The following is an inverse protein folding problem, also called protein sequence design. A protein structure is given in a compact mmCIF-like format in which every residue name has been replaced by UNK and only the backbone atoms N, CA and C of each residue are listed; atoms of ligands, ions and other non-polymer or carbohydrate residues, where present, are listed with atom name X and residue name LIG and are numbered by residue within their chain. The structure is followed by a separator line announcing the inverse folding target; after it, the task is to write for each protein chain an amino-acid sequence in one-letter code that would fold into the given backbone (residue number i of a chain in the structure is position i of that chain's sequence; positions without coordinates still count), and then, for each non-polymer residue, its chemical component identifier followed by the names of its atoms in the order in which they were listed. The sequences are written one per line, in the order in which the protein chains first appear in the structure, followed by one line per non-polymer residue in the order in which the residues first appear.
data_IF_113254810541
#
_entry.id   IF_113254810541
#
_cell.length_a   1.000
_cell.length_b   1.000
_cell.length_c   1.000
_cell.angle_alpha   90.00
_cell.angle_beta   90.00
_cell.angle_gamma   90.00
#
_symmetry.space_group_name_H-M   'P 1'
#
loop_
_entity.id
_entity.type
_entity.pdbx_description
1 polymer ?
#
# COMPACT_ATOMS: atom_id res chain seq x y z
N UNK A 1 -4.14 -18.85 4.48
CA UNK A 1 -4.07 -18.65 2.98
C UNK A 1 -5.24 -17.42 2.40
N UNK A 2 -4.74 -16.53 2.90
CA UNK A 2 -5.58 -15.59 1.25
C UNK A 2 -5.83 -15.54 -0.14
N UNK A 3 -6.48 -15.99 -0.37
CA UNK A 3 -6.44 -16.31 -2.08
C UNK A 3 -6.46 -15.20 -2.64
N UNK A 4 -5.18 -15.17 -3.28
CA UNK A 4 -4.55 -13.98 -4.29
C UNK A 4 -5.67 -14.48 -5.44
N UNK A 5 -6.51 -13.96 -6.53
CA UNK A 5 -7.27 -14.52 -7.40
C UNK A 5 -6.12 -14.81 -8.60
N UNK A 6 -5.51 -13.63 -8.51
CA UNK A 6 -4.20 -14.06 -10.24
C UNK A 6 -3.22 -15.19 -9.49
N UNK A 7 -2.95 -15.39 -7.77
CA UNK A 7 -2.29 -16.73 -7.77
C UNK A 7 -3.24 -18.24 -7.93
N UNK A 8 -4.36 -17.98 -7.67
CA UNK A 8 -5.49 -19.08 -7.68
C UNK A 8 -5.71 -18.98 -9.39
N UNK A 9 -5.93 -18.29 -10.20
CA UNK A 9 -5.77 -18.42 -11.77
C UNK A 9 -4.59 -18.85 -11.95
N UNK A 10 -3.79 -18.27 -11.93
CA UNK A 10 -2.02 -19.00 -12.43
C UNK A 10 -2.23 -20.62 -11.76
N UNK A 11 -2.14 -20.95 -10.90
CA UNK A 11 -2.35 -22.41 -10.62
C UNK A 11 -3.46 -23.21 -11.50
N UNK A 12 -4.43 -22.50 -11.82
CA UNK A 12 -5.57 -23.50 -12.55
C UNK A 12 -5.37 -23.18 -13.94
N UNK A 13 -4.40 -22.15 -14.46
CA UNK A 13 -3.97 -22.49 -15.85
C UNK A 13 -3.07 -23.22 -15.90
N UNK A 14 -2.47 -23.79 -15.24
CA UNK A 14 -1.34 -24.58 -14.87
C UNK A 14 -2.27 -26.22 -14.72
N UNK A 15 -2.71 -26.31 -14.18
CA UNK A 15 -3.38 -27.17 -13.79
C UNK A 15 -4.70 -27.73 -15.16
N UNK A 16 -5.34 -26.77 -15.27
CA UNK A 16 -5.59 -27.11 -17.04
C UNK A 16 -5.41 -28.26 -17.99
N UNK A 17 -3.69 -28.18 -18.20
CA UNK A 17 -3.32 -29.48 -18.72
C UNK A 17 -3.25 -30.85 -18.40
N UNK A 18 -3.67 -30.98 -17.37
CA UNK A 18 -3.71 -32.41 -16.63
C UNK A 18 -5.02 -32.94 -16.92
N UNK A 19 -4.59 -34.41 -16.82
CA UNK A 19 -6.12 -35.57 -17.27
C UNK A 19 -6.85 -35.45 -15.31
N UNK A 20 -8.07 -35.37 -15.78
CA UNK A 20 -8.86 -34.69 -14.64
C UNK A 20 -9.78 -33.56 -14.57
N UNK A 21 -9.12 -32.54 -15.13
CA UNK A 21 -9.48 -31.17 -15.39
C UNK A 21 -11.56 -31.38 -15.88
N UNK A 22 -12.77 -30.09 -15.31
CA UNK A 22 -13.38 -30.25 -15.35
C UNK A 22 -14.35 -28.88 -15.69
N UNK A 23 -15.51 -28.60 -15.69
CA UNK A 23 -16.06 -28.10 -16.22
C UNK A 23 -16.39 -26.77 -15.01
N UNK A 24 -16.09 -26.93 -13.54
CA UNK A 24 -16.39 -26.73 -12.71
C UNK A 24 -15.15 -25.74 -12.45
N UNK A 25 -14.00 -26.17 -12.75
CA UNK A 25 -12.81 -25.58 -12.86
C UNK A 25 -12.64 -24.71 -13.93
N UNK A 26 -13.46 -24.69 -15.07
CA UNK A 26 -13.17 -23.07 -15.72
C UNK A 26 -14.40 -22.54 -15.35
N UNK A 27 -15.32 -22.82 -14.83
CA UNK A 27 -16.31 -21.72 -13.98
C UNK A 27 -15.78 -21.04 -13.60
N UNK A 28 -14.83 -22.08 -12.23
CA UNK A 28 -13.65 -20.94 -11.18
C UNK A 28 -13.15 -19.61 -12.20
N UNK A 29 -12.54 -20.75 -13.00
CA UNK A 29 -11.17 -19.66 -13.73
C UNK A 29 -12.17 -18.56 -14.41
N UNK A 30 -13.43 -19.04 -14.71
CA UNK A 30 -14.26 -17.28 -15.34
C UNK A 30 -14.70 -16.76 -14.31
N UNK A 31 -14.74 -17.06 -13.31
CA UNK A 31 -15.18 -16.12 -12.59
C UNK A 31 -13.86 -15.63 -11.60
N UNK A 32 -12.66 -15.76 -11.27
CA UNK A 32 -11.34 -14.96 -11.24
C UNK A 32 -10.91 -14.03 -11.84
N UNK A 33 -11.29 -14.50 -13.21
CA UNK A 33 -10.79 -13.52 -14.46
C UNK A 33 -11.58 -12.63 -14.24
N UNK A 34 -12.71 -12.48 -14.19
CA UNK A 34 -14.15 -11.67 -13.84
C UNK A 34 -13.73 -10.17 -12.40
N UNK A 35 -13.42 -11.11 -11.22
CA UNK A 35 -12.64 -10.60 -10.31
C UNK A 35 -11.49 -9.93 -10.39
N UNK A 36 -10.76 -10.44 -11.42
CA UNK A 36 -9.25 -9.56 -11.54
C UNK A 36 -9.53 -8.56 -12.23
N UNK A 37 -10.29 -8.21 -13.67
CA UNK A 37 -10.92 -7.68 -14.36
C UNK A 37 -11.41 -6.31 -13.85
N UNK A 38 -12.25 -6.76 -12.78
CA UNK A 38 -12.82 -5.52 -11.71
C UNK A 38 -11.94 -4.57 -10.43
N UNK A 39 -10.87 -5.53 -10.48
CA UNK A 39 -10.09 -5.11 -9.53
C UNK A 39 -8.69 -4.39 -10.49
N UNK A 40 -8.36 -4.38 -11.62
CA UNK A 40 -8.22 -3.91 -12.83
C UNK A 40 -8.50 -2.64 -13.55
N UNK A 41 -10.15 -2.41 -13.09
CA UNK A 41 -10.60 -1.33 -13.54
C UNK A 41 -10.77 -0.63 -12.46
N UNK A 42 -11.25 -0.63 -11.35
CA UNK A 42 -10.71 0.07 -10.40
C UNK A 42 -9.90 0.63 -9.97
N UNK A 43 -8.31 -0.06 -10.31
CA UNK A 43 -6.59 0.38 -10.10
C UNK A 43 -7.06 1.82 -11.38
N UNK A 44 -7.55 1.58 -12.88
CA UNK A 44 -7.34 2.67 -13.65
C UNK A 44 -8.67 3.68 -13.25
N UNK A 45 -9.48 3.57 -12.75
CA UNK A 45 -10.56 4.39 -12.13
C UNK A 45 -9.91 5.30 -11.26
N UNK A 46 -9.13 4.64 -10.18
CA UNK A 46 -8.40 5.38 -9.02
C UNK A 46 -7.34 6.55 -9.96
N UNK A 47 -6.36 5.96 -10.95
CA UNK A 47 -5.76 6.72 -11.73
C UNK A 47 -6.18 7.80 -12.02
N UNK A 48 -7.50 7.89 -12.84
CA UNK A 48 -8.36 8.87 -13.13
C UNK A 48 -8.72 9.64 -12.15
N UNK A 49 -9.20 8.99 -11.00
CA UNK A 49 -10.01 10.12 -10.05
C UNK A 49 -8.68 10.78 -9.28
N UNK A 50 -7.50 10.26 -9.13
CA UNK A 50 -6.71 11.23 -8.55
C UNK A 50 -5.48 12.06 -9.31
N UNK A 51 -5.36 13.59 -8.91
CA UNK A 51 -4.39 14.23 -9.62
C UNK A 51 -3.06 13.45 -8.61
N UNK A 52 -2.03 13.51 -9.85
CA UNK A 52 -0.51 13.11 -9.40
C UNK A 52 -0.39 11.92 -8.23
N UNK A 53 -2.13 11.11 -8.30
CA UNK A 53 -1.60 10.07 -7.53
C UNK A 53 -2.16 10.53 -6.14
N UNK A 54 -2.94 11.76 -5.88
CA UNK A 54 -3.71 12.45 -4.86
C UNK A 54 -4.66 12.99 -5.15
N UNK A 55 -5.85 12.87 -3.97
CA UNK A 55 -6.86 13.28 -4.54
C UNK A 55 -7.88 12.91 -3.23
N UNK A 56 -8.97 13.26 -3.30
CA UNK A 56 -10.02 12.75 -2.68
C UNK A 56 -10.90 11.88 -3.24
N UNK A 57 -11.28 10.72 -2.75
CA UNK A 57 -12.29 9.55 -3.53
C UNK A 57 -13.20 9.50 -2.55
N UNK A 58 -14.83 10.26 -3.36
CA UNK A 58 -15.67 10.42 -2.53
C UNK A 58 -16.67 8.97 -2.93
N UNK A 59 -17.34 8.22 -1.52
CA UNK A 59 -18.13 7.06 -1.98
C UNK A 59 -19.90 7.73 -2.94
N UNK A 60 -19.82 6.76 -3.98
CA UNK A 60 -20.38 7.40 -4.77
C UNK A 60 -21.99 6.97 -4.47
N UNK A 61 -23.00 8.17 -4.27
CA UNK A 61 -24.23 8.21 -3.72
C UNK A 61 -25.18 6.73 -3.80
N UNK A 62 -24.83 6.53 -5.34
CA UNK A 62 -25.32 5.25 -5.43
C UNK A 62 -24.48 4.51 -6.35
N UNK A 63 -24.08 3.46 -6.33
CA UNK A 63 -23.47 2.19 -6.78
C UNK A 63 -24.33 1.86 -7.56
N UNK A 64 -23.64 1.81 -8.62
CA UNK A 64 -24.55 0.96 -9.78
C UNK A 64 -23.99 -0.34 -9.81
N UNK A 65 -24.46 -1.59 -10.07
CA UNK A 65 -24.16 -2.76 -9.80
C UNK A 65 -22.53 -3.12 -10.20
N UNK A 66 -22.14 -1.98 -11.74
CA UNK A 66 -21.03 -2.53 -12.29
C UNK A 66 -19.74 -1.43 -12.24
N UNK A 67 -19.82 -0.85 -11.07
CA UNK A 67 -19.10 0.12 -10.61
C UNK A 67 -17.74 -0.33 -9.42
N UNK A 68 -17.15 -0.60 -9.86
CA UNK A 68 -15.74 -0.83 -9.34
C UNK A 68 -15.77 -0.75 -7.46
N UNK A 69 -15.77 -1.31 -6.35
CA UNK A 69 -15.73 -0.51 -5.34
C UNK A 69 -14.57 -0.15 -4.82
N UNK A 70 -14.61 0.56 -4.87
CA UNK A 70 -12.76 0.90 -4.05
C UNK A 70 -12.29 0.76 -2.67
N UNK A 71 -13.18 0.37 -1.98
CA UNK A 71 -13.27 -0.28 -0.76
C UNK A 71 -12.33 0.80 0.68
N UNK A 72 -11.79 1.99 -0.02
CA UNK A 72 -11.44 3.47 0.73
C UNK A 72 -11.61 4.56 0.17
N UNK A 73 -12.64 5.20 0.53
CA UNK A 73 -12.89 6.28 0.55
C UNK A 73 -12.42 7.69 1.54
N UNK A 74 -12.31 8.69 0.84
CA UNK A 74 -11.37 9.73 1.67
C UNK A 74 -10.16 10.51 1.27
N UNK A 75 -9.47 11.31 1.67
CA UNK A 75 -8.49 12.00 0.93
C UNK A 75 -7.38 11.22 0.61
N UNK A 76 -6.44 10.96 0.25
CA UNK A 76 -4.83 10.35 -0.12
C UNK A 76 -3.56 11.42 -0.88
N UNK A 77 -2.99 11.16 -0.01
CA UNK A 77 -1.78 11.91 -0.11
C UNK A 77 -0.71 11.18 -0.16
N UNK A 78 0.67 11.33 -0.97
CA UNK A 78 1.44 10.20 -0.63
C UNK A 78 3.07 11.04 -0.24
N UNK A 79 3.65 10.70 0.11
CA UNK A 79 5.08 11.10 0.86
C UNK A 79 6.47 10.59 0.40
N UNK A 80 7.45 10.77 -0.79
CA UNK A 80 8.51 10.07 -0.84
C UNK A 80 9.72 10.45 0.22
N UNK A 81 9.89 9.26 0.74
CA UNK A 81 11.65 9.39 1.56
C UNK A 81 12.50 9.31 0.51
N UNK A 82 13.72 10.13 0.19
CA UNK A 82 15.02 10.11 -0.54
C UNK A 82 16.15 9.59 0.37
N UNK A 83 17.13 9.07 -0.22
CA UNK A 83 17.81 8.84 0.39
C UNK A 83 19.16 9.45 0.68
N UNK A 84 19.66 10.58 0.13
CA UNK A 84 20.70 11.87 0.39
C UNK A 84 19.55 12.91 -0.21
N UNK A 85 20.90 14.30 -0.11
CA UNK A 85 20.27 15.28 -0.85
C UNK A 85 21.48 15.89 -2.23
N UNK A 86 22.52 15.10 -2.19
CA UNK A 86 23.37 15.37 -3.33
C UNK A 86 23.06 14.19 -4.60
N UNK A 87 22.61 13.58 -4.33
CA UNK A 87 21.76 11.91 -5.17
C UNK A 87 20.43 11.58 -5.16
N UNK A 88 19.37 12.42 -4.96
CA UNK A 88 18.44 11.91 -4.14
C UNK A 88 17.85 10.77 -4.76
N UNK A 89 17.65 9.49 -4.34
CA UNK A 89 17.15 8.34 -5.00
C UNK A 89 15.65 7.92 -4.06
N UNK A 90 14.70 8.18 -4.43
CA UNK A 90 13.33 7.35 -3.61
C UNK A 90 13.87 6.40 -3.07
N UNK A 91 13.91 5.89 -1.98
CA UNK A 91 13.50 4.81 -0.89
C UNK A 91 12.72 3.94 -0.14
N UNK A 92 11.69 4.85 -0.54
CA UNK A 92 9.89 4.86 0.38
C UNK A 92 9.09 5.60 -0.57
N UNK A 93 8.16 5.16 -0.80
CA UNK A 93 6.26 6.33 -0.91
C UNK A 93 5.62 5.84 -0.31
N UNK A 94 4.98 6.41 0.69
CA UNK A 94 4.38 6.40 2.31
C UNK A 94 2.97 6.91 1.67
N UNK A 95 2.20 5.86 1.40
CA UNK A 95 -0.07 7.09 1.11
C UNK A 95 0.04 7.36 2.69
N UNK A 96 -0.58 8.14 2.86
CA UNK A 96 -1.21 8.71 4.14
C UNK A 96 -3.11 8.68 3.20
N UNK A 97 -3.91 8.20 4.33
CA UNK A 97 -5.22 7.96 4.12
C UNK A 97 -6.10 8.95 5.20
N UNK A 98 -6.74 9.86 4.68
CA UNK A 98 -7.71 10.17 6.11
C UNK A 98 -9.01 10.60 5.44
N UNK A 99 -9.88 10.70 6.58
CA UNK A 99 -11.26 10.72 6.51
C UNK A 99 -11.26 11.92 7.57
N UNK A 100 -12.17 12.60 7.09
CA UNK A 100 -12.66 13.64 8.06
C UNK A 100 -11.42 14.57 8.62
N UNK A 101 -10.69 14.97 7.88
CA UNK A 101 -8.80 15.09 8.24
C UNK A 101 -8.06 14.19 9.42
N UNK A 102 -8.31 13.51 9.95
CA UNK A 102 -7.77 12.26 10.86
C UNK A 102 -7.43 11.31 9.59
N UNK A 103 -6.24 11.13 10.62
CA UNK A 103 -5.11 9.50 9.68
C UNK A 103 -5.93 8.37 9.69
N UNK A 104 -6.78 7.96 8.84
CA UNK A 104 -7.23 6.16 8.70
C UNK A 104 -6.04 5.35 8.97
N UNK A 105 -5.05 5.42 7.67
CA UNK A 105 -4.19 4.12 7.51
C UNK A 105 -3.08 5.52 6.95
N UNK A 106 -1.95 4.30 7.21
CA UNK A 106 -0.58 4.69 6.31
C UNK A 106 0.11 3.16 5.70
N UNK A 107 0.50 3.35 4.48
CA UNK A 107 1.22 2.54 4.03
C UNK A 107 2.09 2.58 2.71
N UNK A 108 3.01 1.50 3.12
CA UNK A 108 3.53 1.58 1.48
C UNK A 108 3.50 1.29 -0.07
N UNK A 109 3.34 2.42 -0.18
CA UNK A 109 3.23 2.41 -1.96
C UNK A 109 4.45 1.42 -2.96
N UNK A 110 3.70 0.65 -3.83
CA UNK A 110 4.29 -0.25 -4.91
C UNK A 110 4.88 1.62 -5.64
N UNK A 111 6.14 1.78 -7.00
CA UNK A 111 6.56 2.34 -7.78
C UNK A 111 6.00 1.94 -8.72
N UNK A 112 5.28 2.56 -9.73
CA UNK A 112 5.12 2.51 -10.90
C UNK A 112 6.16 4.00 -11.96
N UNK A 113 6.81 2.89 -13.20
CA UNK A 113 7.42 3.35 -14.45
C UNK A 113 6.36 4.48 -14.74
N UNK A 114 7.20 5.74 -14.60
CA UNK A 114 6.28 6.95 -15.51
C UNK A 114 5.05 7.17 -15.35
N UNK A 115 4.33 6.53 -13.89
CA UNK A 115 3.11 6.77 -13.23
C UNK A 115 2.96 7.29 -12.22
N UNK A 116 2.54 7.76 -11.54
CA UNK A 116 2.09 8.45 -10.00
C UNK A 116 2.15 7.16 -9.19
N UNK A 117 2.31 7.29 -7.89
CA UNK A 117 1.60 5.77 -7.25
C UNK A 117 0.35 6.12 -7.22
N UNK A 118 -0.51 4.71 -6.90
CA UNK A 118 -1.78 4.92 -6.52
C UNK A 118 -1.92 4.30 -5.47
N UNK A 119 -2.88 4.65 -4.37
CA UNK A 119 -2.96 3.90 -3.56
C UNK A 119 -3.35 2.18 -2.92
N UNK A 120 -4.30 2.20 -4.46
CA UNK A 120 -4.43 0.81 -4.33
C UNK A 120 -3.23 -0.05 -4.66
N UNK A 121 -2.14 0.33 -4.90
CA UNK A 121 -0.39 0.28 -5.61
C UNK A 121 -0.19 -0.68 -3.79
N UNK A 122 -0.69 -1.22 -2.96
CA UNK A 122 -0.72 -1.12 -1.14
C UNK A 122 0.94 -2.91 -1.82
N UNK A 123 1.97 -2.95 -0.44
CA UNK A 123 1.88 -4.27 -1.03
C UNK A 123 0.95 -4.83 -0.28
N UNK A 124 0.67 -6.27 -1.10
CA UNK A 124 -0.64 -7.24 -1.30
C UNK A 124 -0.49 -8.10 -0.05
N UNK A 125 -1.29 -8.67 0.47
CA UNK A 125 -1.98 -8.66 2.06
C UNK A 125 -1.01 -7.30 3.32
N UNK A 126 -0.81 -6.04 2.95
CA UNK A 126 -0.71 -4.65 3.85
C UNK A 126 -1.81 -4.30 4.04
N UNK A 127 -3.11 -4.68 3.85
CA UNK A 127 -4.29 -3.78 4.47
C UNK A 127 -4.11 -3.36 5.91
N UNK A 128 -3.74 -1.57 5.88
CA UNK A 128 -3.69 -1.31 7.13
C UNK A 128 -2.50 -1.63 8.06
N UNK A 129 -1.57 -1.33 7.05
CA UNK A 129 -0.45 -1.36 7.98
C UNK A 129 -0.20 0.06 9.15
N UNK A 130 -0.54 0.04 9.52
CA UNK A 130 -1.01 1.19 10.53
C UNK A 130 -2.37 1.57 10.43
N UNK A 131 -2.78 1.79 11.45
CA UNK A 131 -4.14 1.78 11.79
C UNK A 131 -4.39 2.74 13.21
N UNK A 132 -4.65 4.27 13.59
CA UNK A 132 -4.30 4.79 14.81
C UNK A 132 -5.35 4.06 15.56
N UNK A 133 -6.33 3.11 14.92
CA UNK A 133 -7.64 2.12 15.91
C UNK A 133 -7.12 1.14 16.81
N UNK A 134 -6.01 0.74 15.66
CA UNK A 134 -5.73 -0.58 16.32
C UNK A 134 -4.30 -0.77 16.75
N UNK A 135 -3.68 0.20 17.21
CA UNK A 135 -2.65 0.19 17.84
C UNK A 135 -2.64 -0.16 19.80
N UNK A 136 -2.27 -1.41 19.78
CA UNK A 136 -2.54 -2.16 21.26
C UNK A 136 -3.37 -3.07 21.35
N UNK A 137 -3.93 -3.12 19.71
CA UNK A 137 -4.68 -4.40 20.07
C UNK A 137 -3.88 -6.19 19.17
N UNK A 138 -4.31 -7.14 19.67
CA UNK A 138 -3.94 -7.80 18.89
C UNK A 138 -4.11 -8.33 17.98
N UNK A 139 -3.36 -7.38 16.90
CA UNK A 139 -3.96 -8.12 15.10
C UNK A 139 -3.98 -9.42 14.86
N UNK A 140 -4.76 -10.59 14.18
CA UNK A 140 -3.94 -11.72 13.86
C UNK A 140 -3.06 -11.52 13.03
N UNK A 141 -2.38 -12.74 13.27
CA UNK A 141 -0.67 -12.38 12.15
C UNK A 141 -1.08 -12.88 10.75
N UNK A 142 -1.38 -11.67 10.17
CA UNK A 142 -1.66 -11.27 8.86
C UNK A 142 -0.24 -11.44 8.57
N UNK A 143 0.14 -13.12 7.95
CA UNK A 143 1.79 -12.92 7.44
C UNK A 143 1.40 -12.09 6.31
N UNK A 144 2.10 -10.89 6.42
CA UNK A 144 2.35 -10.24 5.19
C UNK A 144 3.40 -11.38 4.27
N UNK A 145 2.72 -11.55 2.83
CA UNK A 145 2.98 -12.39 1.91
C UNK A 145 4.22 -12.28 1.65
N UNK A 146 5.48 -12.38 2.00
CA UNK A 146 7.05 -11.85 1.02
C UNK A 146 6.66 -12.07 0.14
N UNK A 147 6.69 -10.84 -0.69
CA UNK A 147 6.57 -10.75 -1.94
C UNK A 147 7.62 -11.13 -2.82
N UNK A 148 7.38 -12.77 -3.12
CA UNK A 148 8.15 -13.87 -3.68
C UNK A 148 8.52 -13.47 -4.34
N UNK A 149 7.97 -12.75 -5.70
CA UNK A 149 8.17 -12.35 -6.94
C UNK A 149 8.50 -10.62 -6.87
N UNK A 150 9.01 -10.16 -5.76
CA UNK A 150 9.87 -8.21 -5.74
C UNK A 150 9.37 -7.53 -6.78
N UNK A 151 7.93 -7.58 -7.14
CA UNK A 151 7.44 -6.80 -8.01
C UNK A 151 7.85 -7.40 -9.24
N UNK A 152 8.33 -8.57 -9.45
CA UNK A 152 8.84 -9.58 -10.47
C UNK A 152 7.14 -9.66 -11.57
N UNK A 153 6.36 -9.22 -11.74
CA UNK A 153 5.28 -9.90 -12.75
C UNK A 153 4.79 -8.83 -13.19
N UNK A 154 4.75 -7.14 -12.98
CA UNK A 154 3.99 -6.66 -13.24
C UNK A 154 4.74 -5.42 -14.14
N UNK A 155 4.41 -5.47 -15.24
CA UNK A 155 5.17 -4.64 -16.80
C UNK A 155 5.48 -3.24 -16.13
N UNK A 156 6.03 -2.94 -15.77
CA UNK A 156 6.42 -1.25 -15.64
C UNK A 156 6.37 -0.85 -14.32
N UNK A 157 6.16 -1.97 -13.13
CA UNK A 157 6.97 -1.40 -11.33
C UNK A 157 7.91 -1.66 -11.53
N UNK A 158 9.04 -1.00 -10.20
CA UNK A 158 10.24 -1.15 -10.00
C UNK A 158 10.21 -1.72 -8.09
N UNK A 159 10.59 -2.62 -7.99
CA UNK A 159 11.04 -2.37 -6.33
C UNK A 159 12.02 -1.60 -6.38
N UNK A 160 11.20 -0.41 -5.44
CA UNK A 160 11.96 0.69 -5.02
C UNK A 160 12.34 0.53 -3.17
N UNK A 161 11.46 -0.31 -2.82
CA UNK A 161 12.26 -0.90 -1.52
C UNK A 161 13.07 -0.93 -0.71
N UNK A 162 14.01 0.18 -0.48
CA UNK A 162 14.68 -0.30 0.05
C UNK A 162 14.55 -0.11 1.80
N UNK A 163 13.37 0.06 2.42
CA UNK A 163 12.69 0.18 3.61
C UNK A 163 11.84 -1.17 3.97
N UNK A 164 12.36 -2.04 4.50
CA UNK A 164 11.86 -2.82 5.02
C UNK A 164 10.34 -2.65 5.84
N UNK A 165 9.53 -3.50 5.87
CA UNK A 165 8.44 -3.59 6.59
C UNK A 165 8.81 -4.58 7.55
N UNK A 166 8.35 -4.45 8.94
CA UNK A 166 8.48 -5.93 10.18
C UNK A 166 7.25 -5.37 10.74
N UNK A 167 6.48 -6.56 10.37
CA UNK A 167 5.68 -7.17 11.53
C UNK A 167 5.73 -6.85 13.19
N UNK A 168 4.98 -6.75 13.92
CA UNK A 168 5.12 -6.72 15.30
C UNK A 168 3.40 -7.15 15.78
N UNK A 169 2.89 -7.86 16.54
CA UNK A 169 2.39 -8.56 17.22
C UNK A 169 1.44 -7.63 17.80
N UNK A 170 2.02 -6.62 18.21
CA UNK A 170 1.39 -5.42 19.28
C UNK A 170 0.70 -4.30 18.43
N UNK A 171 0.66 -4.53 17.39
CA UNK A 171 -0.24 -3.33 16.36
C UNK A 171 0.78 -2.55 15.74
N UNK A 172 1.89 -2.07 16.57
CA UNK A 172 2.59 -1.49 16.34
C UNK A 172 4.33 -1.31 15.45
N UNK A 173 3.61 -1.93 14.26
CA UNK A 173 4.70 -2.33 13.46
C UNK A 173 5.96 -1.55 13.09
N UNK A 174 7.23 -1.79 13.10
CA UNK A 174 8.11 -1.39 12.62
C UNK A 174 8.98 -1.17 10.84
N UNK A 175 9.05 0.10 10.62
CA UNK A 175 9.85 0.20 9.52
C UNK A 175 11.76 0.35 9.62
N UNK A 176 11.92 -0.27 9.01
CA UNK A 176 13.64 -0.34 8.88
C UNK A 176 14.19 0.18 7.50
N UNK A 177 14.54 1.19 7.84
CA UNK A 177 15.14 2.29 6.92
C UNK A 177 16.74 2.38 7.30
N UNK A 178 17.81 2.68 6.16
CA UNK A 178 18.80 2.75 6.00
C UNK A 178 19.38 3.27 7.46
N UNK A 179 20.20 2.33 8.41
CA UNK A 179 20.54 2.96 9.55
C UNK A 179 19.30 3.86 10.42
N UNK A 180 18.10 2.69 10.35
CA UNK A 180 17.12 3.47 11.46
C UNK A 180 15.93 2.87 11.25
N UNK A 181 15.74 2.67 12.76
CA UNK A 181 14.24 1.29 12.92
C UNK A 181 13.17 2.71 13.51
N UNK A 182 11.87 2.74 12.96
CA UNK A 182 11.15 3.13 13.84
C UNK A 182 10.11 2.43 13.39
N UNK A 183 9.13 3.24 15.12
CA UNK A 183 7.65 2.69 15.04
C UNK A 183 6.27 3.36 14.55
N UNK A 184 5.35 2.94 13.76
CA UNK A 184 4.38 3.35 13.17
C UNK A 184 4.09 4.48 14.19
N UNK A 185 3.70 4.50 14.86
CA UNK A 185 3.09 5.27 15.97
C UNK A 185 4.13 6.54 15.78
N UNK A 186 5.54 6.35 15.85
CA UNK A 186 6.26 7.45 15.79
C UNK A 186 6.11 7.81 14.41
N UNK A 187 6.42 7.39 13.41
CA UNK A 187 6.76 7.61 11.94
C UNK A 187 5.29 8.65 11.39
N UNK A 188 4.02 7.83 11.48
CA UNK A 188 2.99 8.26 10.73
C UNK A 188 2.20 9.61 11.26
N UNK A 189 2.71 9.94 12.73
CA UNK A 189 2.08 11.32 12.99
C UNK A 189 3.59 12.65 11.92
N UNK A 190 4.60 12.00 12.51
CA UNK A 190 5.50 13.05 11.59
C UNK A 190 5.58 13.03 10.17
N UNK A 191 5.32 12.09 9.59
CA UNK A 191 4.88 12.21 7.58
C UNK A 191 3.54 12.90 7.63
N UNK A 192 2.49 12.86 8.70
CA UNK A 192 1.38 13.34 8.32
C UNK A 192 1.66 15.18 8.75
N UNK A 193 2.90 15.58 10.13
CA UNK A 193 3.29 16.91 10.23
C UNK A 193 3.51 17.78 9.01
N UNK A 194 4.87 16.62 8.25
CA UNK A 194 5.53 16.92 7.76
C UNK A 194 4.78 17.16 6.14
N UNK A 195 4.08 16.73 5.58
CA UNK A 195 3.32 16.68 4.60
C UNK A 195 2.14 18.05 4.65
N UNK A 196 1.43 17.91 5.66
CA UNK A 196 0.77 19.52 6.14
C UNK A 196 1.45 20.78 5.88
N UNK A 197 3.03 20.29 6.36
CA UNK A 197 3.79 21.61 5.85
C UNK A 197 4.50 21.70 4.63
N UNK A 198 3.71 21.10 3.81
CA UNK A 198 3.92 21.07 1.89
C UNK A 198 5.06 20.14 1.18
N UNK A 199 5.72 19.33 2.64
CA UNK A 199 6.90 18.78 2.42
C UNK A 199 6.43 17.07 1.35
N UNK A 200 6.54 17.31 0.01
CA UNK A 200 6.15 15.74 -0.37
C UNK A 200 7.49 15.04 0.04
N UNK A 201 8.40 15.35 -0.80
CA UNK A 201 10.11 14.48 -0.85
C UNK A 201 10.84 14.92 0.42
N UNK A 202 11.10 14.28 1.14
CA UNK A 202 11.79 14.04 2.14
C UNK A 202 13.10 13.64 2.46
N UNK A 203 14.51 14.37 2.44
CA UNK A 203 15.31 13.59 2.89
C UNK A 203 15.25 12.62 3.61
N UNK A 204 16.07 11.10 3.96
CA UNK A 204 16.04 10.75 5.53
C UNK A 204 16.28 10.92 6.48
N UNK A 205 17.43 11.99 6.01
CA UNK A 205 18.18 12.93 7.57
C UNK A 205 17.42 13.77 7.84
N UNK A 206 16.53 14.49 7.25
CA UNK A 206 14.98 15.22 7.84
C UNK A 206 14.18 14.46 8.98
N UNK A 207 13.71 13.34 7.80
CA UNK A 207 13.03 12.27 8.75
C UNK A 207 13.33 12.19 10.14
N UNK A 208 15.15 11.94 9.70
CA UNK A 208 15.56 11.07 11.17
C UNK A 208 15.05 12.14 11.71
N UNK A 209 15.70 13.62 11.92
CA UNK A 209 15.76 14.78 12.78
C UNK A 209 14.27 14.98 13.21
N UNK A 210 13.18 14.99 12.72
CA UNK A 210 11.81 15.47 13.04
C UNK A 210 11.12 14.05 14.10
N UNK A 211 11.56 12.61 13.53
CA UNK A 211 11.48 11.91 14.40
C UNK A 211 12.07 11.81 16.03
N UNK A 212 13.13 12.10 15.94
CA UNK A 212 14.41 12.05 17.08
C UNK A 212 13.58 13.48 17.54
N UNK A 213 13.09 14.49 17.52
CA UNK A 213 12.33 15.57 17.83
C UNK A 213 11.09 14.91 18.53
N UNK A 214 10.25 14.51 18.16
CA UNK A 214 8.74 14.45 18.61
C UNK A 214 9.35 13.62 19.98
N UNK A 215 9.95 12.28 19.94
CA UNK A 215 10.40 10.81 20.31
C UNK A 215 11.06 12.41 21.87
N UNK A 216 11.78 13.26 21.70
CA UNK A 216 12.27 14.24 22.85
C UNK A 216 10.88 15.25 23.61
N UNK A 217 10.30 15.58 22.72
CA UNK A 217 8.92 16.37 23.46
C UNK A 217 8.35 15.28 24.19
N UNK A 218 7.63 14.08 24.09
CA UNK A 218 7.17 13.24 24.93
C UNK A 218 7.45 12.42 26.02
N UNK A 219 9.25 12.41 26.37
CA UNK A 219 9.69 12.12 27.62
C UNK A 219 9.60 13.47 28.86
#
# INVERSE_FOLDING_TARGET
MQNNPRACLAHYEVMRNFPGHDAEQDATAAVLRDIIADEQAAWELVDELLTDGEGVLVEPETLDANTPTIGKYGEFRWVRILSDDRHPRAIATFYLHFVDDELQGMWLAQVRRGKSPNPLDGLQGADDVYSPALVGEEQPDRLVAADPGGTAGVKGTRPTVRVKFIHSPDGDHRWQFPGMKVRSTDLAPVLVMLRRAGEQRIPLHTLRRAINRKRDTNR
#
